data_IF_017315348247
#
_entry.id   IF_017315348247
#
_cell.length_a   1.000
_cell.length_b   1.000
_cell.length_c   1.000
_cell.angle_alpha   90.00
_cell.angle_beta   90.00
_cell.angle_gamma   90.00
#
_symmetry.space_group_name_H-M   'P 1'
#
loop_
_entity.id
_entity.type
_entity.pdbx_description
1 polymer ?
#
# COMPACT_ATOMS: atom_id res chain seq x y z
N UNK A 1 -4.70 -16.65 5.16
CA UNK A 1 -5.03 -15.72 5.26
C UNK A 1 -4.93 -14.66 6.64
N UNK A 2 -4.17 -13.42 6.44
CA UNK A 2 -3.89 -13.03 7.25
C UNK A 2 -3.85 -11.90 7.92
N UNK A 3 -3.88 -11.50 9.12
CA UNK A 3 -4.08 -9.99 10.07
C UNK A 3 -2.52 -9.33 9.56
N UNK A 4 -3.20 -8.14 9.77
CA UNK A 4 -2.29 -6.51 9.97
C UNK A 4 -1.50 -6.39 11.49
N UNK A 5 -0.75 -6.77 11.64
CA UNK A 5 0.07 -6.25 12.61
C UNK A 5 0.06 -4.96 12.76
N UNK A 6 -0.82 -4.14 13.85
CA UNK A 6 -0.60 -2.82 13.84
C UNK A 6 -0.20 -2.14 15.29
N UNK A 7 1.27 -1.13 14.86
CA UNK A 7 1.29 -0.21 15.38
C UNK A 7 0.81 0.72 15.71
N UNK A 8 0.56 1.61 17.03
CA UNK A 8 -0.03 2.81 17.04
C UNK A 8 -0.12 3.66 18.01
N UNK A 9 -0.10 4.69 17.99
CA UNK A 9 0.40 5.91 19.31
C UNK A 9 -0.06 7.21 18.95
N UNK A 10 -0.43 7.84 19.79
CA UNK A 10 -0.41 9.65 19.63
C UNK A 10 1.15 9.59 19.17
N UNK A 11 1.55 11.27 18.90
CA UNK A 11 2.72 11.72 18.36
C UNK A 11 3.17 12.02 19.77
N UNK A 12 4.32 12.43 20.26
CA UNK A 12 5.05 12.42 21.50
C UNK A 12 4.79 11.36 22.96
N UNK A 13 3.99 10.27 22.13
CA UNK A 13 3.44 8.92 23.59
C UNK A 13 4.79 8.26 23.20
N UNK A 14 4.90 7.32 24.46
CA UNK A 14 6.56 6.74 24.25
C UNK A 14 5.81 4.77 24.45
N UNK A 15 4.38 4.74 24.60
CA UNK A 15 4.37 3.62 24.63
C UNK A 15 3.47 3.30 23.36
N UNK A 16 4.00 2.33 22.26
CA UNK A 16 3.06 1.99 21.26
C UNK A 16 2.25 1.08 21.40
N UNK A 17 1.35 1.12 21.08
CA UNK A 17 -0.36 -0.03 21.13
C UNK A 17 0.72 -0.89 20.41
N UNK A 18 -0.40 -2.21 20.30
CA UNK A 18 -0.31 -3.28 19.61
C UNK A 18 -1.22 -3.91 18.93
N UNK A 19 -2.27 -3.71 18.08
CA UNK A 19 -3.73 -4.48 17.60
C UNK A 19 -3.29 -5.30 16.38
N UNK A 20 -4.68 -6.45 16.09
CA UNK A 20 -4.55 -6.73 14.79
C UNK A 20 -5.98 -6.12 13.87
N UNK A 21 -5.86 -6.47 12.87
CA UNK A 21 -6.77 -5.67 11.71
C UNK A 21 -7.53 -7.46 12.07
N UNK A 22 -8.67 -7.37 10.88
CA UNK A 22 -9.92 -8.54 10.21
C UNK A 22 -8.51 -8.66 9.40
N UNK A 23 -8.70 -9.95 9.00
CA UNK A 23 -7.79 -10.81 8.50
C UNK A 23 -8.14 -10.24 6.57
N UNK A 24 -7.12 -10.19 5.80
CA UNK A 24 -6.57 -9.90 4.81
C UNK A 24 -6.80 -10.58 3.58
N UNK A 25 -7.97 -10.62 2.53
CA UNK A 25 -7.62 -11.43 1.11
C UNK A 25 -7.08 -10.90 0.08
N UNK A 26 -6.01 -11.81 -0.02
CA UNK A 26 -5.57 -11.47 -1.66
C UNK A 26 -6.40 -12.06 -2.77
N UNK A 27 -7.11 -10.45 -3.52
CA UNK A 27 -7.97 -11.39 -4.86
C UNK A 27 -7.22 -11.00 -6.20
N UNK A 28 -7.08 -12.31 -7.01
CA UNK A 28 -6.12 -12.70 -7.70
C UNK A 28 -7.00 -13.15 -8.73
N UNK A 29 -8.56 -12.57 -8.93
CA UNK A 29 -9.45 -12.21 -10.01
C UNK A 29 -8.95 -11.80 -10.98
N UNK A 30 -8.15 -10.47 -11.43
CA UNK A 30 -7.76 -9.67 -11.94
C UNK A 30 -6.51 -10.64 -13.16
N UNK A 31 -5.65 -11.34 -12.35
CA UNK A 31 -4.70 -12.51 -12.98
C UNK A 31 -5.50 -13.40 -13.80
N UNK A 32 -6.13 -14.58 -12.97
CA UNK A 32 -7.24 -15.44 -13.78
C UNK A 32 -7.72 -14.75 -15.05
N UNK A 33 -8.49 -13.67 -14.83
CA UNK A 33 -9.54 -13.22 -16.24
C UNK A 33 -8.27 -12.69 -17.08
N UNK A 34 -7.20 -12.00 -16.87
CA UNK A 34 -6.03 -11.76 -17.89
C UNK A 34 -5.43 -13.38 -18.23
N UNK A 35 -5.17 -14.35 -17.68
CA UNK A 35 -4.61 -15.62 -18.24
C UNK A 35 -5.73 -16.52 -18.78
N UNK A 36 -6.75 -16.32 -18.35
CA UNK A 36 -7.85 -16.85 -18.99
C UNK A 36 -8.40 -16.41 -20.51
N UNK A 37 -8.31 -15.20 -20.40
CA UNK A 37 -8.02 -14.37 -22.27
C UNK A 37 -6.89 -14.84 -23.06
N UNK A 38 -6.22 -15.49 -22.29
CA UNK A 38 -4.54 -15.80 -23.31
C UNK A 38 -4.97 -17.18 -23.64
N UNK A 39 -5.71 -18.13 -23.36
CA UNK A 39 -6.02 -19.61 -23.80
C UNK A 39 -5.33 -20.50 -22.60
N UNK A 40 -5.60 -21.88 -23.09
CA UNK A 40 -5.59 -23.26 -21.68
C UNK A 40 -3.88 -23.13 -21.57
N UNK A 41 -3.70 -23.19 -22.31
CA UNK A 41 -1.80 -23.46 -22.23
C UNK A 41 -1.28 -21.90 -21.26
N UNK A 42 -1.47 -21.29 -21.16
CA UNK A 42 -1.24 -19.80 -20.41
C UNK A 42 -1.65 -20.02 -19.41
N UNK A 43 -3.00 -20.56 -18.95
CA UNK A 43 -4.02 -20.64 -17.83
C UNK A 43 -3.00 -21.96 -16.76
N UNK A 44 -2.89 -22.97 -17.54
CA UNK A 44 -2.10 -23.91 -16.67
C UNK A 44 -0.85 -23.58 -16.03
N UNK A 45 -0.20 -22.25 -16.55
CA UNK A 45 0.69 -21.73 -15.78
C UNK A 45 0.72 -21.29 -14.72
N UNK A 46 -0.71 -20.49 -14.60
CA UNK A 46 -1.47 -19.09 -13.63
C UNK A 46 -1.85 -20.62 -12.86
N UNK A 47 -2.54 -21.51 -13.10
CA UNK A 47 -2.83 -22.78 -11.52
C UNK A 47 -2.20 -23.03 -11.20
N UNK A 48 -0.64 -23.61 -11.70
CA UNK A 48 0.91 -23.77 -10.98
C UNK A 48 0.79 -22.45 -9.82
N UNK A 49 1.06 -21.25 -10.86
CA UNK A 49 1.33 -20.18 -9.40
C UNK A 49 0.24 -20.50 -8.95
N UNK A 50 -1.05 -20.89 -8.65
CA UNK A 50 -2.28 -20.79 -7.56
C UNK A 50 -1.64 -21.56 -6.64
N UNK A 51 -1.62 -23.01 -7.40
CA UNK A 51 -1.00 -24.34 -6.13
C UNK A 51 0.12 -23.45 -5.29
N UNK A 52 1.34 -23.02 -5.98
CA UNK A 52 2.56 -22.33 -5.37
C UNK A 52 1.92 -21.51 -4.16
N UNK A 53 1.37 -20.76 -4.56
CA UNK A 53 0.19 -19.47 -3.54
C UNK A 53 -0.41 -20.24 -2.53
N UNK A 54 -1.37 -20.67 -2.42
CA UNK A 54 -2.16 -21.58 -1.39
C UNK A 54 -1.14 -22.75 -1.13
N UNK A 55 -0.24 -23.63 -1.24
CA UNK A 55 0.35 -24.19 -1.24
C UNK A 55 1.14 -23.95 0.15
N UNK A 56 1.01 -22.80 0.85
CA UNK A 56 1.76 -21.88 1.89
C UNK A 56 2.54 -20.83 1.10
N UNK A 57 2.54 -20.81 0.45
CA UNK A 57 3.22 -19.45 -0.47
C UNK A 57 2.95 -18.02 -0.03
N UNK A 58 1.85 -17.47 0.38
CA UNK A 58 1.09 -17.04 0.98
C UNK A 58 1.32 -16.76 2.33
N UNK A 59 0.82 -17.60 3.21
CA UNK A 59 1.81 -17.96 4.76
C UNK A 59 3.13 -17.49 5.01
N UNK A 60 4.12 -17.90 4.37
CA UNK A 60 5.54 -18.07 4.76
C UNK A 60 5.80 -16.50 3.76
N UNK A 61 5.46 -15.80 2.74
CA UNK A 61 6.02 -14.61 2.46
C UNK A 61 5.41 -13.50 2.83
N UNK A 62 4.25 -13.47 2.98
CA UNK A 62 3.37 -12.01 3.44
C UNK A 62 3.58 -12.20 5.45
N UNK A 63 4.42 -10.88 5.39
CA UNK A 63 4.26 -10.46 6.62
C UNK A 63 3.96 -9.09 7.04
N UNK A 64 2.49 -9.43 6.90
CA UNK A 64 1.68 -7.70 7.08
C UNK A 64 1.76 -6.53 8.34
N UNK A 65 2.45 -5.66 8.31
CA UNK A 65 2.46 -5.28 9.16
C UNK A 65 2.35 -3.55 8.37
N UNK A 66 1.77 -2.59 10.01
CA UNK A 66 1.46 -0.95 9.69
C UNK A 66 2.26 -0.25 11.23
N UNK A 67 2.55 0.50 10.54
CA UNK A 67 2.00 1.83 11.37
C UNK A 67 1.22 3.16 11.57
N UNK A 68 1.00 3.39 12.48
CA UNK A 68 -0.48 4.30 12.64
C UNK A 68 0.17 5.74 13.20
N UNK A 69 0.72 6.42 13.39
CA UNK A 69 0.92 7.61 14.45
C UNK A 69 -0.12 8.63 14.32
N UNK A 70 -1.30 9.27 15.39
CA UNK A 70 -1.27 9.92 15.51
C UNK A 70 -0.77 11.52 15.39
N UNK A 71 -0.94 12.15 14.36
CA UNK A 71 -0.50 13.68 14.10
C UNK A 71 -1.13 14.65 14.69
N UNK A 72 -0.66 16.14 15.56
CA UNK A 72 -1.55 16.59 15.80
C UNK A 72 -1.25 18.19 14.69
N UNK A 73 -1.87 18.78 14.63
CA UNK A 73 -2.64 19.78 13.77
C UNK A 73 -0.31 20.75 13.61
N UNK A 74 -0.32 21.14 14.34
CA UNK A 74 0.92 22.11 14.43
C UNK A 74 1.93 21.60 14.18
N UNK A 75 1.74 19.69 14.27
CA UNK A 75 2.85 19.23 14.07
C UNK A 75 2.48 19.01 11.59
N UNK A 76 1.86 18.56 11.65
CA UNK A 76 1.48 18.70 10.53
C UNK A 76 1.75 20.33 9.62
N UNK A 77 1.59 21.11 10.09
CA UNK A 77 1.56 22.93 10.01
C UNK A 77 3.13 22.73 9.99
N UNK A 78 4.16 22.35 10.48
CA UNK A 78 5.29 22.34 10.81
C UNK A 78 5.99 22.08 10.05
N UNK A 79 5.68 20.56 9.72
CA UNK A 79 6.14 19.63 9.04
C UNK A 79 6.67 18.97 7.62
N UNK A 80 5.26 19.52 7.14
CA UNK A 80 4.62 19.06 5.91
C UNK A 80 4.21 20.71 5.79
N UNK A 81 4.75 21.65 5.19
CA UNK A 81 4.33 23.04 4.77
C UNK A 81 3.98 23.12 3.29
N UNK A 82 4.69 21.73 2.52
CA UNK A 82 4.14 21.86 1.41
C UNK A 82 3.15 20.67 1.35
N UNK A 83 2.02 20.65 1.67
CA UNK A 83 1.28 19.99 1.45
C UNK A 83 -0.31 20.43 2.20
N UNK A 84 -1.29 21.41 1.65
CA UNK A 84 -1.25 22.37 2.23
C UNK A 84 -3.27 21.99 2.33
N UNK A 85 -2.98 20.51 0.81
CA UNK A 85 -4.63 20.19 1.32
C UNK A 85 -4.72 18.97 2.62
N UNK A 86 -3.64 18.81 2.78
CA UNK A 86 -3.59 17.68 4.63
C UNK A 86 -3.61 19.18 5.54
N UNK A 87 -3.46 20.37 5.60
CA UNK A 87 -3.17 21.16 6.91
C UNK A 87 -4.74 21.71 6.37
N UNK A 88 -5.21 22.11 5.36
CA UNK A 88 -6.79 22.73 5.47
C UNK A 88 -7.70 22.12 5.59
N UNK A 89 -8.03 20.71 5.61
CA UNK A 89 -8.88 19.40 5.95
C UNK A 89 -9.15 18.95 6.87
N UNK A 90 -7.99 18.54 7.83
CA UNK A 90 -7.44 17.64 9.09
C UNK A 90 -7.11 18.66 10.66
N UNK A 91 -8.04 18.10 11.48
CA UNK A 91 -7.61 19.09 12.78
C UNK A 91 -6.43 17.89 13.43
N UNK A 92 -6.10 16.99 12.60
CA UNK A 92 -5.25 15.73 12.96
C UNK A 92 -4.74 14.89 11.79
N UNK A 93 -3.95 14.01 11.86
CA UNK A 93 -3.62 13.67 10.39
C UNK A 93 -3.25 11.27 11.17
N UNK A 94 -3.22 10.70 10.51
CA UNK A 94 -3.08 9.62 10.82
C UNK A 94 -1.62 9.69 9.45
N UNK A 95 -0.52 9.55 10.07
CA UNK A 95 0.29 8.95 9.25
C UNK A 95 0.51 7.22 9.31
N UNK A 96 -0.10 6.74 8.39
CA UNK A 96 0.11 5.34 7.90
C UNK A 96 1.27 4.99 7.19
N UNK A 97 1.82 3.61 7.83
CA UNK A 97 3.01 3.27 6.81
C UNK A 97 2.89 1.39 6.80
N UNK A 98 2.64 1.06 6.00
CA UNK A 98 2.41 -0.67 5.78
C UNK A 98 3.19 -1.12 4.95
N UNK A 99 3.59 -2.74 4.93
CA UNK A 99 4.42 -3.16 4.39
C UNK A 99 4.03 -4.80 4.49
N UNK A 100 4.37 -5.56 3.54
CA UNK A 100 4.20 -6.91 3.43
C UNK A 100 5.20 -8.04 3.66
N UNK A 101 6.39 -6.99 4.19
CA UNK A 101 7.95 -7.72 4.51
C UNK A 101 8.33 -7.81 3.57
N UNK A 102 9.56 -8.26 3.69
CA UNK A 102 10.83 -8.53 2.61
C UNK A 102 10.98 -10.01 1.69
N UNK A 103 10.12 -10.67 2.66
CA UNK A 103 10.31 -12.50 2.59
C UNK A 103 9.93 -12.51 0.88
N UNK A 104 8.74 -11.75 0.69
CA UNK A 104 7.97 -12.35 -0.96
C UNK A 104 8.88 -11.62 -2.20
N UNK A 105 9.53 -10.05 -1.37
CA UNK A 105 10.07 -9.43 -2.57
C UNK A 105 11.49 -10.05 -2.38
N UNK A 106 12.10 -10.92 -1.92
CA UNK A 106 13.54 -11.74 -2.27
C UNK A 106 13.01 -12.98 -2.71
N UNK A 107 12.06 -13.74 -2.55
CA UNK A 107 11.66 -15.03 -3.10
C UNK A 107 11.26 -14.21 -4.51
N UNK A 108 10.40 -13.24 -5.55
CA UNK A 108 10.11 -13.13 -6.46
C UNK A 108 11.94 -12.45 -7.09
N UNK A 109 12.37 -11.78 -6.82
CA UNK A 109 13.86 -11.33 -7.13
C UNK A 109 14.68 -12.64 -7.60
N UNK A 110 14.71 -13.63 -6.52
CA UNK A 110 15.43 -14.60 -6.91
C UNK A 110 14.99 -15.56 -8.32
N UNK A 111 13.50 -15.79 -8.05
CA UNK A 111 12.94 -16.57 -9.11
C UNK A 111 12.95 -15.55 -10.59
N UNK A 112 12.92 -14.61 -10.45
CA UNK A 112 13.28 -13.81 -12.04
C UNK A 112 14.46 -13.51 -12.26
N UNK A 113 15.89 -13.73 -11.48
CA UNK A 113 17.18 -14.33 -11.93
C UNK A 113 17.02 -15.49 -11.91
N UNK A 114 16.48 -16.94 -11.89
CA UNK A 114 16.71 -17.89 -11.91
C UNK A 114 16.24 -18.05 -13.48
N UNK A 115 16.98 -18.89 -14.50
CA UNK A 115 16.32 -19.91 -15.71
C UNK A 115 15.47 -20.16 -16.06
N UNK A 116 13.95 -19.65 -16.46
CA UNK A 116 12.97 -20.13 -16.59
C UNK A 116 11.82 -20.11 -15.74
N UNK A 117 11.91 -18.89 -14.53
CA UNK A 117 11.19 -18.82 -13.64
C UNK A 117 11.00 -17.35 -13.55
N UNK A 118 11.30 -16.25 -14.57
CA UNK A 118 10.50 -14.94 -15.15
C UNK A 118 9.46 -14.86 -14.36
N UNK A 119 8.78 -15.79 -15.20
CA UNK A 119 6.90 -15.17 -14.79
C UNK A 119 6.35 -15.68 -13.44
N UNK A 120 6.63 -16.71 -13.24
CA UNK A 120 6.44 -17.02 -11.46
C UNK A 120 7.07 -15.59 -10.56
N UNK A 121 8.38 -15.15 -10.78
CA UNK A 121 8.57 -14.22 -9.97
C UNK A 121 7.91 -12.50 -10.51
N UNK A 122 7.45 -12.52 -12.03
CA UNK A 122 6.08 -11.14 -12.10
C UNK A 122 5.25 -11.49 -11.05
N UNK A 123 4.60 -12.95 -11.43
CA UNK A 123 3.25 -12.87 -10.88
C UNK A 123 3.39 -13.09 -9.43
N UNK A 124 4.17 -13.04 -8.70
CA UNK A 124 4.73 -13.22 -6.98
C UNK A 124 4.62 -11.34 -6.74
N UNK A 125 5.74 -10.73 -7.76
CA UNK A 125 5.90 -9.70 -7.28
C UNK A 125 4.33 -8.86 -7.26
N UNK A 126 3.18 -9.23 -8.51
CA UNK A 126 1.88 -8.76 -8.38
C UNK A 126 1.20 -8.70 -7.46
N UNK A 127 1.13 -10.42 -6.96
CA UNK A 127 0.52 -10.85 -6.11
C UNK A 127 0.62 -9.79 -4.70
N UNK A 128 1.97 -9.44 -4.15
CA UNK A 128 2.31 -8.88 -3.32
C UNK A 128 2.25 -7.16 -3.32
N UNK A 129 1.81 -7.24 -4.45
CA UNK A 129 0.93 -5.26 -4.45
C UNK A 129 -0.28 -5.44 -4.43
N UNK A 130 -1.00 -6.64 -4.98
CA UNK A 130 -2.26 -6.89 -4.97
C UNK A 130 -2.66 -7.10 -2.97
N UNK A 131 -1.67 -7.45 -2.49
CA UNK A 131 -1.91 -7.85 -1.22
C UNK A 131 -1.48 -6.50 -0.13
N UNK A 132 -0.83 -5.74 -0.81
CA UNK A 132 -0.53 -4.00 -0.23
C UNK A 132 -1.84 -3.41 -0.24
N UNK A 133 -2.69 -3.30 -1.48
CA UNK A 133 -4.13 -2.78 -1.36
C UNK A 133 -5.34 -3.33 -1.30
N UNK A 134 -4.85 -4.41 -0.68
CA UNK A 134 -5.81 -5.11 0.27
C UNK A 134 -5.59 -4.60 1.98
N UNK A 135 -4.53 -4.86 2.29
CA UNK A 135 -4.18 -4.13 3.35
C UNK A 135 -4.67 -2.77 3.46
N UNK A 136 -4.28 -1.36 2.25
CA UNK A 136 -4.66 -0.42 2.77
C UNK A 136 -6.49 -0.79 2.53
N UNK A 137 -7.01 -1.02 2.10
CA UNK A 137 -8.71 -1.06 2.35
C UNK A 137 -8.90 -1.51 3.78
N UNK A 138 -8.30 -2.34 4.34
CA UNK A 138 -8.65 -2.95 5.58
C UNK A 138 -7.92 -1.59 6.18
N UNK A 139 -6.50 -1.39 6.08
CA UNK A 139 -6.11 -0.40 7.28
C UNK A 139 -7.10 1.00 7.53
N UNK A 140 -7.66 1.43 6.46
CA UNK A 140 -8.55 2.33 6.01
C UNK A 140 -9.97 2.43 7.23
N UNK A 141 -10.41 1.03 6.90
CA UNK A 141 -11.77 0.31 7.74
C UNK A 141 -11.21 0.57 9.37
N UNK A 142 -9.97 0.02 9.67
CA UNK A 142 -9.67 -0.38 10.98
C UNK A 142 -9.12 1.55 11.54
N UNK A 143 -8.92 2.40 10.97
CA UNK A 143 -8.69 3.64 11.34
C UNK A 143 -9.87 4.28 11.68
N UNK A 144 -10.45 4.09 10.69
CA UNK A 144 -12.18 4.99 11.03
C UNK A 144 -12.89 4.05 12.25
N UNK A 145 -12.71 3.34 12.29
CA UNK A 145 -13.19 2.14 13.69
C UNK A 145 -12.73 2.25 15.21
N UNK A 146 -11.28 2.63 15.04
CA UNK A 146 -10.68 2.69 16.29
C UNK A 146 -9.90 3.83 16.73
N UNK A 147 -10.24 4.38 15.67
CA UNK A 147 -9.30 6.04 15.76
C UNK A 147 -10.61 7.07 15.57
N UNK A 148 -11.03 7.14 14.38
CA UNK A 148 -12.03 8.12 13.93
C UNK A 148 -13.22 8.15 15.15
N UNK A 149 -13.73 6.93 15.03
CA UNK A 149 -15.33 7.06 15.62
C UNK A 149 -15.13 6.85 16.77
N UNK A 150 -14.36 6.88 17.94
CA UNK A 150 -14.37 6.84 19.13
C UNK A 150 -13.80 8.27 19.56
N UNK A 151 -12.83 9.58 18.38
CA UNK A 151 -12.77 10.70 18.55
C UNK A 151 -13.84 11.47 18.19
N UNK A 152 -14.91 10.85 17.43
CA UNK A 152 -15.72 11.29 16.56
C UNK A 152 -15.00 12.41 15.40
N UNK A 153 -14.46 11.76 15.27
CA UNK A 153 -13.79 12.07 13.79
C UNK A 153 -13.92 11.27 12.45
N UNK A 154 -13.60 11.77 11.33
CA UNK A 154 -14.01 11.48 10.04
C UNK A 154 -12.76 11.41 9.33
N UNK A 155 -12.41 10.70 8.15
CA UNK A 155 -11.39 10.39 7.32
C UNK A 155 -11.79 11.62 6.10
N UNK A 156 -11.25 12.76 6.04
CA UNK A 156 -11.52 13.58 5.15
C UNK A 156 -10.53 14.04 3.88
N UNK A 157 -9.46 13.25 3.85
CA UNK A 157 -8.68 13.51 2.66
C UNK A 157 -7.70 12.53 2.97
N UNK A 158 -7.25 12.02 2.28
CA UNK A 158 -5.55 10.98 2.00
C UNK A 158 -4.74 11.42 0.86
N UNK A 159 -3.69 11.39 1.66
CA UNK A 159 -2.51 12.15 0.68
C UNK A 159 -1.12 11.49 0.61
N UNK A 160 -0.58 11.21 -0.36
CA UNK A 160 0.57 10.14 -0.74
C UNK A 160 1.95 11.04 -1.22
N UNK A 161 3.08 11.09 -0.30
CA UNK A 161 4.27 11.57 -0.90
C UNK A 161 4.24 11.34 -2.02
N UNK A 162 5.21 12.50 -3.01
CA UNK A 162 5.20 12.03 -4.52
C UNK A 162 4.09 11.74 -5.30
N UNK A 163 2.98 12.07 -5.00
CA UNK A 163 1.73 12.45 -5.61
C UNK A 163 1.14 14.06 -5.35
N UNK A 164 0.63 14.57 -6.83
CA UNK A 164 0.35 15.84 -6.54
C UNK A 164 1.40 16.46 -5.80
N UNK A 165 0.98 17.46 -5.24
CA UNK A 165 2.49 18.64 -4.74
C UNK A 165 3.36 18.31 -3.63
N UNK A 166 2.57 16.76 -3.25
CA UNK A 166 3.56 16.46 -2.13
C UNK A 166 4.78 15.68 -2.54
N UNK A 167 6.20 16.36 -2.39
CA UNK A 167 7.46 16.07 -2.35
C UNK A 167 8.16 14.40 -2.01
N UNK A 168 8.77 14.06 -2.72
CA UNK A 168 8.90 12.38 -2.63
C UNK A 168 10.33 12.35 -1.41
N UNK A 169 10.93 13.66 -1.45
CA UNK A 169 12.35 14.03 -0.08
C UNK A 169 11.87 13.59 1.11
N UNK A 170 10.56 13.48 1.31
CA UNK A 170 9.91 13.50 2.40
C UNK A 170 9.36 11.97 3.38
N UNK A 171 10.30 11.04 2.11
CA UNK A 171 9.96 9.64 2.71
C UNK A 171 10.67 9.36 4.24
N UNK A 172 11.82 9.82 4.30
CA UNK A 172 13.17 9.96 5.02
C UNK A 172 11.99 10.37 6.81
N UNK A 173 11.84 11.38 6.18
CA UNK A 173 10.92 12.37 7.71
C UNK A 173 9.84 11.30 8.19
N UNK A 174 9.09 11.03 7.14
CA UNK A 174 7.90 9.97 6.78
C UNK A 174 8.45 8.45 7.75
N UNK A 175 9.70 7.74 7.78
CA UNK A 175 10.08 6.69 8.78
C UNK A 175 10.52 7.61 10.11
N UNK A 176 11.18 9.05 10.23
CA UNK A 176 11.56 8.77 11.04
C UNK A 176 10.41 9.07 12.15
N UNK A 177 9.38 10.04 11.65
CA UNK A 177 8.20 10.45 12.41
C UNK A 177 7.29 8.70 13.17
N UNK A 178 7.32 7.90 12.10
CA UNK A 178 6.52 6.73 12.20
C UNK A 178 7.76 5.88 12.98
N UNK A 179 8.66 5.59 13.52
CA UNK A 179 9.62 5.27 13.78
C UNK A 179 9.30 4.17 13.56
N UNK A 180 9.59 3.82 12.06
CA UNK A 180 9.60 2.30 11.27
C UNK A 180 10.43 1.76 11.06
N UNK A 181 11.45 1.88 11.03
CA UNK A 181 12.70 1.02 11.20
C UNK A 181 12.72 0.33 12.43
N UNK A 182 12.41 1.13 13.42
CA UNK A 182 12.35 0.38 14.88
C UNK A 182 11.03 -0.65 15.08
N UNK A 183 9.99 -0.06 14.57
CA UNK A 183 8.59 -0.61 14.53
C UNK A 183 9.11 -2.23 13.69
N UNK A 184 8.92 -1.79 12.50
CA UNK A 184 9.00 -2.82 11.49
C UNK A 184 9.66 -3.05 10.14
N UNK A 185 11.14 -2.54 10.91
CA UNK A 185 11.78 -3.14 9.63
C UNK A 185 12.02 -2.00 8.39
N UNK A 186 11.35 -1.17 8.50
CA UNK A 186 11.01 -0.07 7.32
C UNK A 186 11.80 1.21 7.42
N UNK A 187 12.52 1.45 6.30
CA UNK A 187 13.30 2.27 6.29
C UNK A 187 13.61 3.27 4.92
N UNK A 188 13.91 4.27 4.70
CA UNK A 188 14.33 5.22 3.11
C UNK A 188 15.81 5.43 3.52
N UNK A 189 15.73 5.78 2.17
CA UNK A 189 17.79 6.16 2.02
C UNK A 189 17.56 6.77 0.53
N UNK A 190 17.68 7.98 0.66
CA UNK A 190 18.20 8.31 -0.49
C UNK A 190 18.15 8.87 -2.06
N UNK A 191 16.79 8.09 -2.04
CA UNK A 191 16.14 7.62 -3.15
C UNK A 191 14.89 7.78 -2.94
N UNK A 192 14.45 8.73 -2.27
CA UNK A 192 12.60 8.33 -1.97
C UNK A 192 11.56 7.56 -1.83
N UNK A 193 12.45 6.71 -1.97
CA UNK A 193 11.45 4.92 -2.02
C UNK A 193 11.41 4.27 -0.61
N UNK A 194 10.80 3.66 -0.06
CA UNK A 194 11.00 2.70 1.16
C UNK A 194 11.20 1.08 0.57
N UNK A 195 12.20 1.01 1.77
CA UNK A 195 12.49 -0.87 1.85
C UNK A 195 11.71 -1.14 2.96
N UNK A 196 10.96 -2.73 2.67
CA UNK A 196 11.09 -3.09 1.64
C UNK A 196 10.24 -2.31 0.40
N UNK A 197 10.19 -2.81 -0.61
CA UNK A 197 9.71 -1.83 -1.94
C UNK A 197 8.59 -2.22 -1.64
N UNK A 198 7.72 -3.38 -1.00
CA UNK A 198 6.11 -3.27 -0.96
C UNK A 198 5.93 -2.83 0.00
N UNK A 199 6.19 -1.67 0.52
CA UNK A 199 5.80 -0.86 1.41
C UNK A 199 5.42 0.33 0.86
N UNK A 200 3.77 0.96 1.71
CA UNK A 200 3.53 2.22 1.53
C UNK A 200 3.02 3.34 2.66
N UNK A 201 3.29 4.26 1.71
CA UNK A 201 2.64 5.27 3.01
C UNK A 201 1.42 6.38 2.85
N UNK A 202 0.84 7.00 3.63
CA UNK A 202 -0.08 7.77 3.68
C UNK A 202 -0.67 8.28 4.49
N UNK A 203 -1.31 9.89 4.62
CA UNK A 203 -1.71 10.48 5.30
C UNK A 203 -3.02 10.82 5.94
N UNK A 204 -3.68 10.59 6.17
CA UNK A 204 -5.17 10.40 6.34
C UNK A 204 -5.59 11.86 7.09
N UNK A 205 -6.02 12.81 6.70
CA UNK A 205 -6.71 14.03 7.22
C UNK A 205 -7.85 13.38 8.05
N UNK A 206 -7.82 13.95 9.44
CA UNK A 206 -9.25 13.57 10.56
C UNK A 206 -9.75 14.68 10.70
N UNK A 207 -10.62 15.08 10.78
CA UNK A 207 -11.76 16.22 10.88
C UNK A 207 -13.16 15.61 11.14
N UNK A 208 -14.02 17.11 11.57
CA UNK A 208 -15.50 17.11 12.33
C UNK A 208 -16.75 16.42 11.15
N UNK A 209 -16.51 16.70 9.50
CA UNK A 209 -17.16 15.90 8.35
C UNK A 209 -16.77 15.19 7.55
N UNK A 210 -16.86 14.25 7.37
CA UNK A 210 -17.12 13.14 6.33
C UNK A 210 -16.52 13.94 4.89
N UNK A 211 -15.48 13.75 4.24
CA UNK A 211 -14.92 14.65 2.98
C UNK A 211 -14.69 13.31 2.11
N UNK A 212 -14.69 13.65 0.87
CA UNK A 212 -14.94 13.53 -0.57
C UNK A 212 -13.16 13.14 -0.32
N UNK A 213 -12.45 11.89 0.14
CA UNK A 213 -11.45 10.71 -0.47
C UNK A 213 -11.09 10.71 -1.94
N UNK A 214 -11.20 12.41 -2.35
CA UNK A 214 -10.75 12.02 -4.40
C UNK A 214 -9.18 11.87 -4.18
N UNK A 215 -8.33 10.88 -4.27
CA UNK A 215 -6.92 11.19 -4.75
C UNK A 215 -7.06 11.00 -6.24
N UNK A 216 -6.03 11.87 -6.83
CA UNK A 216 -6.14 12.07 -8.17
C UNK A 216 -4.58 11.85 -8.28
N UNK A 217 -4.56 10.39 -8.82
CA UNK A 217 -3.70 9.84 -9.59
C UNK A 217 -3.36 10.27 -10.95
N UNK A 218 -1.92 10.36 -11.40
CA UNK A 218 -1.58 10.65 -12.62
C UNK A 218 -1.00 9.34 -13.22
N UNK A 219 -1.49 9.01 -14.87
CA UNK A 219 -0.98 7.86 -15.24
C UNK A 219 0.55 8.22 -15.16
N UNK A 220 1.36 6.59 -15.27
CA UNK A 220 2.94 7.13 -15.42
C UNK A 220 2.71 7.39 -16.71
N UNK A 221 4.12 8.02 -16.55
CA UNK A 221 4.76 8.30 -18.05
C UNK A 221 6.24 7.99 -18.43
N UNK A 222 6.34 6.69 -19.64
CA UNK A 222 5.43 7.08 -21.12
C UNK A 222 3.93 6.04 -21.30
N UNK A 223 4.27 5.47 -20.59
CA UNK A 223 3.44 3.93 -20.92
C UNK A 223 1.61 4.77 -20.91
N UNK A 224 1.19 5.85 -20.11
CA UNK A 224 -0.02 6.19 -19.81
C UNK A 224 -0.78 5.16 -19.23
N UNK A 225 -0.47 4.09 -18.77
CA UNK A 225 -1.24 2.83 -18.60
C UNK A 225 -1.36 1.57 -19.50
N UNK A 226 -1.24 2.17 -21.27
CA UNK A 226 -1.62 1.37 -22.43
C UNK A 226 -0.59 0.67 -22.52
N UNK A 227 -1.19 -0.58 -22.54
CA UNK A 227 -0.41 -2.26 -22.57
C UNK A 227 0.59 -2.10 -21.50
N UNK A 228 0.40 -1.42 -20.33
CA UNK A 228 1.52 -2.32 -19.49
C UNK A 228 1.14 -3.27 -18.66
N UNK A 229 1.66 -4.69 -18.99
CA UNK A 229 1.10 -5.64 -18.45
C UNK A 229 1.38 -5.91 -16.76
N UNK A 230 2.26 -4.86 -16.08
CA UNK A 230 2.20 -4.67 -14.85
C UNK A 230 0.69 -4.11 -14.09
N UNK A 231 -0.24 -3.29 -15.10
CA UNK A 231 -1.18 -3.07 -14.51
C UNK A 231 -2.67 -3.77 -15.23
N UNK A 232 -2.23 -4.66 -16.33
CA UNK A 232 -3.04 -5.57 -16.84
C UNK A 232 -3.59 -6.62 -15.94
N UNK A 233 -1.92 -7.03 -15.24
CA UNK A 233 -2.15 -8.19 -13.85
C UNK A 233 -2.72 -7.70 -12.80
N UNK A 234 -3.18 -6.46 -12.48
CA UNK A 234 -3.94 -5.76 -11.28
C UNK A 234 -2.58 -5.33 -10.69
N UNK A 235 -1.44 -5.24 -10.92
CA UNK A 235 -0.24 -4.74 -10.17
C UNK A 235 -0.25 -3.32 -9.34
N UNK A 236 -0.98 -2.74 -10.34
CA UNK A 236 -0.83 -1.20 -10.38
C UNK A 236 -2.18 -0.84 -9.64
N UNK A 237 -2.02 0.28 -9.13
CA UNK A 237 -3.17 0.87 -7.71
C UNK A 237 -4.15 2.02 -8.51
N UNK A 238 -3.80 2.03 -10.68
CA UNK A 238 -4.45 2.74 -10.82
C UNK A 238 -5.99 2.38 -11.54
N UNK A 239 -6.97 3.10 -11.55
CA UNK A 239 -8.54 2.69 -11.06
C UNK A 239 -8.95 2.20 -12.19
N UNK A 240 -9.61 1.28 -12.25
CA UNK A 240 -9.94 0.19 -13.45
C UNK A 240 -10.97 1.04 -14.60
N UNK A 241 -11.15 2.83 -14.35
CA UNK A 241 -12.24 3.59 -15.40
C UNK A 241 -10.99 3.29 -16.58
N UNK A 242 -9.67 3.80 -16.00
CA UNK A 242 -8.80 3.99 -17.19
C UNK A 242 -8.83 3.05 -18.30
N UNK A 243 -9.40 2.14 -17.99
CA UNK A 243 -9.60 0.92 -19.16
C UNK A 243 -10.73 1.21 -20.45
N UNK A 244 -11.66 1.91 -19.91
CA UNK A 244 -13.12 2.06 -21.20
C UNK A 244 -12.84 3.48 -21.48
N UNK A 245 -11.91 4.25 -21.18
CA UNK A 245 -11.66 5.54 -22.31
C UNK A 245 -11.34 4.98 -23.56
N UNK A 246 -10.58 3.90 -24.02
CA UNK A 246 -10.35 3.94 -25.30
C UNK A 246 -9.57 2.93 -25.51
N UNK A 247 -10.32 1.86 -25.52
CA UNK A 247 -11.06 0.77 -26.72
C UNK A 247 -12.66 1.23 -27.68
N UNK A 248 -11.70 2.24 -28.58
CA UNK A 248 -12.48 2.32 -29.68
C UNK A 248 -11.37 2.48 -30.96
#
# INVERSE_FOLDING_TARGET
MKKIKIYHSAYGEKDVQISESEEIRVDLSSLEEFYSALGERQMRCFRKFVGFWDGGGRERLLAPQAVVKILPHEIISKEFKEAPELIDKGEKAALVVWTIGKALESKAGDMTSSAGSIMTGLLLDVAGSIALYSMHAELIGWIKKNIGAPAGKYICGEYYPGIGRMRQDLMEKVVALGETERLMEVTASGTSLLHPRKSQCAFLALGAKEGECSVKMEPCSPCNGKKCLYYQLGGCHMPPEWQKAKRK
#
